data_IF_146676214525
#
_entry.id   IF_146676214525
#
_cell.length_a   1.000
_cell.length_b   1.000
_cell.length_c   1.000
_cell.angle_alpha   90.00
_cell.angle_beta   90.00
_cell.angle_gamma   90.00
#
_symmetry.space_group_name_H-M   'P 1'
#
loop_
_entity.id
_entity.type
_entity.pdbx_description
1 polymer ?
#
# COMPACT_ATOMS: atom_id res chain seq x y z
N UNK A 1 0.62 14.50 -14.62
CA UNK A 1 -0.11 13.46 -14.61
C UNK A 1 0.73 12.59 -15.38
N UNK A 2 1.80 11.86 -14.59
CA UNK A 2 2.65 11.00 -15.88
C UNK A 2 3.88 10.21 -14.71
N UNK A 3 3.94 11.18 -13.60
CA UNK A 3 4.89 10.42 -12.43
C UNK A 3 4.47 9.02 -11.80
N UNK A 4 2.93 9.30 -11.58
CA UNK A 4 2.37 8.39 -11.35
C UNK A 4 2.56 6.60 -11.65
N UNK A 5 2.39 6.98 -13.17
CA UNK A 5 2.43 5.83 -14.10
C UNK A 5 3.82 5.04 -14.09
N UNK A 6 5.18 6.23 -13.89
CA UNK A 6 6.74 5.53 -14.42
C UNK A 6 6.41 5.05 -12.67
N UNK A 7 6.18 5.23 -11.85
CA UNK A 7 5.98 4.96 -10.15
C UNK A 7 5.88 3.60 -10.09
N UNK A 8 4.22 3.58 -10.29
CA UNK A 8 3.29 2.23 -10.65
C UNK A 8 4.36 1.38 -11.53
N UNK A 9 4.91 1.49 -12.62
CA UNK A 9 5.98 0.39 -13.43
C UNK A 9 6.83 0.27 -12.70
N UNK A 10 7.56 0.75 -12.03
CA UNK A 10 8.67 0.51 -11.35
C UNK A 10 8.19 -0.09 -10.13
N UNK A 11 7.03 -0.18 -9.53
CA UNK A 11 6.51 -0.85 -8.01
C UNK A 11 6.31 -1.79 -9.02
N UNK A 12 5.69 -2.11 -10.15
CA UNK A 12 5.77 -3.38 -10.81
C UNK A 12 6.91 -4.78 -11.12
N UNK A 13 7.77 -4.00 -11.75
CA UNK A 13 9.15 -4.70 -12.02
C UNK A 13 9.78 -5.18 -10.40
N UNK A 14 9.41 -4.97 -9.47
CA UNK A 14 9.70 -4.58 -7.97
C UNK A 14 9.38 -5.63 -7.47
N UNK A 15 7.61 -5.75 -8.06
CA UNK A 15 7.03 -6.38 -6.60
C UNK A 15 6.70 -8.17 -7.81
N UNK A 16 7.22 -7.77 -8.93
CA UNK A 16 6.91 -8.91 -10.19
C UNK A 16 7.40 -10.43 -9.24
N UNK A 17 7.89 -10.59 -8.53
CA UNK A 17 8.09 -11.49 -7.68
C UNK A 17 7.24 -12.03 -6.75
N UNK A 18 6.12 -11.37 -6.18
CA UNK A 18 5.43 -11.02 -5.05
C UNK A 18 3.94 -11.92 -5.85
N UNK A 19 3.96 -11.33 -7.12
CA UNK A 19 2.77 -11.26 -8.44
C UNK A 19 2.60 -10.67 -9.38
N UNK A 20 1.30 -10.31 -9.54
CA UNK A 20 0.69 -9.44 -10.92
C UNK A 20 0.46 -8.41 -10.12
N UNK A 21 1.09 -7.24 -10.14
CA UNK A 21 0.28 -5.85 -9.93
C UNK A 21 -0.56 -5.13 -10.61
N UNK A 22 -1.54 -4.70 -10.38
CA UNK A 22 -2.65 -3.47 -10.65
C UNK A 22 -3.12 -2.46 -10.28
N UNK A 23 -3.37 -1.57 -10.65
CA UNK A 23 -3.73 -0.67 -10.23
C UNK A 23 -5.35 -0.03 -10.54
N UNK A 24 -6.15 0.21 -9.45
CA UNK A 24 -7.38 1.08 -9.27
C UNK A 24 -7.11 2.17 -9.24
N UNK A 25 -7.83 3.64 -10.17
CA UNK A 25 -7.77 4.59 -9.59
C UNK A 25 -9.23 4.92 -9.10
N UNK A 26 -8.74 5.42 -7.89
CA UNK A 26 -9.61 6.09 -6.44
C UNK A 26 -10.18 7.66 -6.38
N UNK A 27 -11.11 7.74 -6.28
CA UNK A 27 -10.91 9.64 -5.94
C UNK A 27 -10.28 9.99 -5.38
N UNK A 28 -8.83 10.77 -5.68
CA UNK A 28 -7.84 11.23 -5.02
C UNK A 28 -6.95 10.53 -4.78
N UNK A 29 -6.34 9.58 -5.61
CA UNK A 29 -5.31 8.60 -5.71
C UNK A 29 -5.40 7.50 -6.24
N UNK A 30 -4.79 6.47 -6.48
CA UNK A 30 -4.88 5.04 -6.81
C UNK A 30 -4.39 4.10 -5.52
N UNK A 31 -5.14 3.06 -6.13
CA UNK A 31 -4.95 1.67 -4.99
C UNK A 31 -4.22 0.33 -5.87
N UNK A 32 -3.34 0.39 -5.15
CA UNK A 32 -2.39 -0.96 -5.38
C UNK A 32 -3.20 -2.38 -5.09
N UNK A 33 -2.98 -3.46 -6.04
CA UNK A 33 -3.29 -4.76 -6.06
C UNK A 33 -2.00 -5.75 -6.68
N UNK A 34 -1.87 -7.03 -5.61
CA UNK A 34 -0.76 -7.66 -6.14
C UNK A 34 -2.49 -9.04 -5.72
N UNK A 35 -2.48 -9.19 -7.40
CA UNK A 35 -3.46 -10.81 -7.22
C UNK A 35 -4.08 -10.87 -6.83
N UNK A 36 -4.88 -9.39 -6.91
CA UNK A 36 -6.31 -8.71 -6.11
C UNK A 36 -6.48 -8.63 -5.00
N UNK A 37 -5.20 -8.74 -4.17
CA UNK A 37 -4.98 -8.27 -2.36
C UNK A 37 -4.87 -7.00 -2.73
N UNK A 38 -5.59 -5.95 -1.93
CA UNK A 38 -4.70 -4.14 -1.73
C UNK A 38 -3.30 -4.78 -0.49
N UNK A 39 -2.55 -4.27 -0.75
CA UNK A 39 -1.34 -4.15 -0.49
C UNK A 39 -1.07 -2.69 -0.43
N UNK A 40 -0.82 -1.44 -0.93
CA UNK A 40 -0.84 -0.31 -1.11
C UNK A 40 -1.88 0.76 -1.60
N UNK A 41 -1.63 1.88 -1.40
CA UNK A 41 -2.16 2.76 -1.99
C UNK A 41 -1.28 4.26 -1.91
N UNK A 42 -1.60 4.66 -3.27
CA UNK A 42 -0.86 6.15 -3.77
C UNK A 42 -1.93 7.08 -3.35
N UNK A 43 -1.68 8.24 -2.39
CA UNK A 43 -2.67 9.59 -2.87
C UNK A 43 -1.98 10.67 -4.42
N UNK A 44 -3.25 10.95 -4.52
CA UNK A 44 -2.97 12.17 -5.49
C UNK A 44 -2.03 13.14 -5.14
N UNK A 45 -1.55 13.29 -3.56
CA UNK A 45 -0.23 13.76 -3.21
C UNK A 45 0.80 13.15 -3.74
N UNK A 46 0.87 12.14 -4.09
CA UNK A 46 2.33 11.37 -4.60
C UNK A 46 2.33 10.38 -3.79
N UNK A 47 2.28 10.36 -2.18
CA UNK A 47 2.69 9.33 -1.11
C UNK A 47 2.05 8.20 -1.07
N UNK A 48 3.17 7.60 -1.32
CA UNK A 48 3.03 5.78 -1.60
C UNK A 48 2.48 5.78 0.46
N UNK A 49 1.58 4.61 0.70
CA UNK A 49 1.66 4.25 1.75
C UNK A 49 1.12 2.84 1.82
N UNK A 50 1.68 1.92 2.95
CA UNK A 50 1.36 0.60 2.35
C UNK A 50 0.36 0.18 3.91
N UNK A 51 -0.03 -0.98 3.42
CA UNK A 51 -1.35 -1.59 4.67
C UNK A 51 -0.21 -2.69 5.33
N UNK A 52 -1.09 -1.64 7.01
CA UNK A 52 -0.12 -2.75 7.94
C UNK A 52 -1.13 -3.19 8.68
N UNK A 53 -0.71 -4.25 9.83
CA UNK A 53 -1.41 -4.54 10.59
C UNK A 53 -0.70 -4.83 12.44
N UNK A 54 -1.27 -5.23 12.85
CA UNK A 54 -1.49 -4.76 14.43
C UNK A 54 0.42 -6.11 14.53
N UNK A 55 0.37 -7.41 13.73
CA UNK A 55 1.44 -8.01 13.44
C UNK A 55 2.95 -6.94 13.17
N UNK A 56 2.57 -6.16 11.59
CA UNK A 56 3.36 -5.71 11.47
C UNK A 56 4.04 -4.05 11.64
N UNK A 57 2.96 -3.64 12.66
CA UNK A 57 3.15 -2.50 13.63
C UNK A 57 4.52 -2.16 13.79
N UNK A 58 5.40 -3.04 14.91
CA UNK A 58 6.46 -3.11 15.08
C UNK A 58 7.58 -2.46 14.08
N UNK A 59 7.33 -3.38 12.79
CA UNK A 59 8.63 -3.26 12.15
C UNK A 59 8.30 -1.71 11.17
N UNK A 60 7.17 -1.26 11.33
CA UNK A 60 6.69 0.02 11.01
C UNK A 60 7.36 1.20 11.82
N UNK A 61 7.14 0.92 12.96
CA UNK A 61 7.45 1.55 14.70
C UNK A 61 8.74 1.94 14.09
N UNK A 62 9.33 0.92 14.16
CA UNK A 62 11.10 1.00 14.08
C UNK A 62 11.87 1.68 12.57
N UNK A 63 10.57 1.81 11.88
CA UNK A 63 11.19 3.19 10.53
C UNK A 63 11.04 4.03 10.63
N UNK A 64 9.83 4.42 12.08
CA UNK A 64 9.47 5.84 11.97
C UNK A 64 8.21 6.27 10.98
N UNK A 65 7.87 4.88 10.53
CA UNK A 65 6.80 5.04 9.58
C UNK A 65 5.80 5.31 9.90
N UNK A 66 4.83 6.97 10.00
CA UNK A 66 3.42 7.52 10.50
C UNK A 66 2.27 6.81 10.16
N UNK A 67 1.21 6.40 10.79
CA UNK A 67 0.16 5.63 10.58
C UNK A 67 -0.84 7.35 9.89
N UNK A 68 -1.86 6.33 9.26
CA UNK A 68 -2.74 7.17 8.26
C UNK A 68 -3.91 7.71 9.42
N UNK A 69 -3.63 8.97 10.10
CA UNK A 69 -4.72 9.61 10.50
C UNK A 69 -4.75 10.25 9.80
N UNK A 70 -6.23 10.66 9.65
CA UNK A 70 -7.33 11.73 9.14
C UNK A 70 -8.26 12.36 10.08
N UNK A 71 -8.70 13.45 9.87
CA UNK A 71 -9.35 14.56 10.90
C UNK A 71 -11.34 14.54 9.89
N UNK A 72 -12.03 13.81 10.56
CA UNK A 72 -13.43 13.98 9.73
C UNK A 72 -13.88 15.45 9.97
N UNK A 73 -14.95 15.74 9.68
CA UNK A 73 -15.64 16.98 9.22
C UNK A 73 -16.15 17.13 10.84
N UNK A 74 -16.43 16.23 11.13
CA UNK A 74 -16.87 16.46 12.57
C UNK A 74 -16.48 16.22 13.98
N UNK A 75 -15.36 16.74 13.80
CA UNK A 75 -14.17 16.88 14.58
C UNK A 75 -13.63 15.35 15.06
N UNK A 76 -13.65 14.30 14.57
CA UNK A 76 -13.51 12.87 15.17
C UNK A 76 -12.15 12.56 14.29
N UNK A 77 -11.02 12.44 14.68
CA UNK A 77 -9.79 11.54 14.08
C UNK A 77 -9.73 10.29 13.79
N UNK A 78 -10.15 9.35 12.77
CA UNK A 78 -9.74 8.63 12.43
C UNK A 78 -8.38 7.96 11.95
N UNK A 79 -8.16 6.65 12.50
CA UNK A 79 -6.51 6.05 12.06
C UNK A 79 -7.13 5.30 11.33
N UNK A 80 -6.40 4.94 9.95
CA UNK A 80 -6.18 3.53 9.13
C UNK A 80 -4.87 2.71 9.93
N UNK A 81 -5.05 1.45 8.85
CA UNK A 81 -3.92 1.05 9.28
C UNK A 81 -3.12 0.90 7.83
N UNK A 82 -2.81 2.11 7.76
CA UNK A 82 -1.91 2.32 6.51
C UNK A 82 -0.62 3.03 6.82
N UNK A 83 0.63 2.96 6.56
CA UNK A 83 1.98 3.26 7.14
C UNK A 83 2.60 3.88 5.80
N UNK A 84 2.73 5.36 6.21
CA UNK A 84 3.63 5.85 4.97
C UNK A 84 5.23 5.19 4.84
N UNK A 85 5.23 4.59 3.15
CA UNK A 85 6.96 4.11 2.95
C UNK A 85 7.74 5.21 3.15
N UNK A 86 8.51 4.28 3.93
CA UNK A 86 9.70 5.01 4.07
C UNK A 86 10.91 5.50 3.07
N UNK A 87 11.10 6.30 2.73
CA UNK A 87 12.08 7.36 1.54
C UNK A 87 13.12 6.13 0.92
N UNK A 88 13.62 5.62 1.60
CA UNK A 88 14.78 4.40 0.95
C UNK A 88 13.85 2.86 0.21
N UNK A 89 12.89 3.31 0.27
CA UNK A 89 11.62 2.07 -0.74
C UNK A 89 11.78 2.95 -2.16
N UNK A 90 11.90 4.16 -2.51
CA UNK A 90 12.16 4.73 -3.79
C UNK A 90 13.69 4.30 -4.62
N UNK A 91 14.80 4.29 -3.77
CA UNK A 91 16.16 4.12 -4.22
C UNK A 91 16.43 2.61 -4.11
N UNK A 92 15.79 2.04 -3.66
CA UNK A 92 15.95 0.92 -3.43
C UNK A 92 14.90 -0.38 -3.87
N UNK A 93 15.24 -1.47 -4.91
CA UNK A 93 13.83 -2.02 -5.26
C UNK A 93 13.66 -3.55 -4.01
N UNK A 94 15.04 -3.68 -3.74
CA UNK A 94 14.58 -4.99 -2.68
C UNK A 94 13.80 -4.58 -0.96
N UNK A 95 14.18 -2.72 -1.02
CA UNK A 95 13.17 -2.09 0.00
C UNK A 95 11.92 -2.42 0.10
N UNK A 96 11.91 -1.75 -1.22
CA UNK A 96 10.18 -1.97 -2.08
C UNK A 96 9.72 -2.92 -2.28
N UNK A 97 10.45 -4.30 -2.57
CA UNK A 97 9.20 -5.80 -2.05
C UNK A 97 9.41 -6.31 -1.08
N UNK A 98 10.07 -6.14 0.18
CA UNK A 98 10.08 -6.24 1.76
C UNK A 98 9.14 -5.47 1.81
N UNK A 99 9.03 -3.94 1.75
CA UNK A 99 7.62 -3.33 2.60
C UNK A 99 6.89 -3.48 2.00
N UNK A 100 6.58 -3.86 0.15
CA UNK A 100 5.18 -4.45 -0.71
C UNK A 100 5.04 -5.67 -0.37
N UNK A 101 5.52 -6.16 0.59
CA UNK A 101 5.27 -7.68 1.25
C UNK A 101 5.12 -7.70 1.99
N UNK A 102 5.40 -7.23 3.01
CA UNK A 102 4.71 -6.97 4.25
C UNK A 102 3.38 -6.06 4.27
N UNK A 103 3.14 -5.36 3.27
CA UNK A 103 1.25 -4.91 2.89
C UNK A 103 0.44 -5.76 2.45
N UNK A 104 1.77 -6.75 1.86
CA UNK A 104 0.31 -7.67 0.87
C UNK A 104 0.22 -9.33 2.26
N UNK A 105 1.04 -9.22 3.15
CA UNK A 105 0.64 -10.17 4.30
C UNK A 105 -0.26 -9.68 5.39
N UNK A 106 -0.43 -8.19 5.62
CA UNK A 106 -1.48 -7.21 6.50
C UNK A 106 -2.50 -7.70 4.79
N UNK A 107 -2.74 -7.31 4.17
CA UNK A 107 -3.93 -7.57 3.20
C UNK A 107 -4.20 -8.76 3.34
N UNK A 108 -3.45 -9.82 3.82
CA UNK A 108 -4.11 -11.23 4.03
C UNK A 108 -4.31 -11.74 5.33
N UNK A 109 -3.93 -11.37 6.04
CA UNK A 109 -4.64 -11.31 7.43
C UNK A 109 -5.50 -10.92 7.69
N UNK A 110 -5.71 -9.42 6.77
CA UNK A 110 -7.14 -8.82 7.05
C UNK A 110 -8.41 -9.19 6.84
N UNK A 111 -9.47 -9.33 7.52
CA UNK A 111 -10.59 -9.74 7.42
C UNK A 111 -11.31 -10.33 5.68
N UNK A 112 -10.86 -11.12 5.15
CA UNK A 112 -11.29 -10.71 3.69
C UNK A 112 -12.77 -10.55 3.23
N UNK A 113 -12.97 -9.69 3.24
CA UNK A 113 -14.87 -8.88 2.72
C UNK A 113 -14.28 -9.85 1.41
N UNK A 114 -15.12 -11.31 1.64
CA UNK A 114 -15.54 -12.01 0.18
C UNK A 114 -16.10 -11.28 -0.76
N UNK A 115 -14.62 -10.91 -1.72
CA UNK A 115 -15.23 -10.39 -3.10
C UNK A 115 -14.52 -11.68 -4.27
N UNK A 116 -15.15 -12.18 -4.54
CA UNK A 116 -15.70 -12.88 -5.73
C UNK A 116 -14.27 -12.94 -6.55
N UNK A 117 -13.40 -13.91 -6.94
CA UNK A 117 -13.08 -14.46 -8.28
C UNK A 117 -13.65 -14.20 -9.24
N UNK A 118 -13.23 -13.63 -10.00
CA UNK A 118 -13.97 -13.49 -11.25
C UNK A 118 -13.14 -14.12 -12.45
N UNK A 119 -13.80 -15.38 -12.51
CA UNK A 119 -13.21 -16.49 -13.65
C UNK A 119 -14.01 -16.04 -14.65
N UNK A 120 -13.32 -15.34 -15.58
CA UNK A 120 -13.47 -16.13 -17.38
C UNK A 120 -11.79 -15.48 -17.73
#
# INVERSE_FOLDING_TARGET
>A
MGFETGLIEWIAECTAPLGTLTKRAMMGGATLYLDGQVFAILTSDGVLRFKADAVSDAVWDAEGADRFTFAFDDGRVGSMNYRRAPDNVFDDPDAMLRWARLGLEAGLRAPKKAKKSKKD
#
